data_IF_673928044568
#
_entry.id   IF_673928044568
#
_cell.length_a   1.000
_cell.length_b   1.000
_cell.length_c   1.000
_cell.angle_alpha   90.00
_cell.angle_beta   90.00
_cell.angle_gamma   90.00
#
_symmetry.space_group_name_H-M   'P 1'
#
loop_
_entity.id
_entity.type
_entity.pdbx_description
1 polymer ?
#
# COMPACT_ATOMS: atom_id res chain seq x y z
N UNK A 1 -22.36 -8.16 -22.63
CA UNK A 1 -20.95 -7.32 -22.86
C UNK A 1 -20.31 -8.09 -21.87
N UNK A 2 -18.84 -8.66 -22.23
CA UNK A 2 -17.74 -9.35 -21.32
C UNK A 2 -16.82 -8.38 -21.29
N UNK A 3 -16.45 -8.12 -20.64
CA UNK A 3 -15.45 -7.19 -20.21
C UNK A 3 -14.80 -8.30 -19.25
N UNK A 4 -13.99 -8.67 -20.86
CA UNK A 4 -12.74 -9.45 -20.36
C UNK A 4 -11.31 -8.79 -19.45
N UNK A 5 -10.76 -8.91 -18.74
CA UNK A 5 -9.84 -7.89 -17.43
C UNK A 5 -8.74 -8.51 -18.26
N UNK A 6 -8.06 -8.07 -19.09
CA UNK A 6 -6.37 -8.59 -19.11
C UNK A 6 -5.59 -8.67 -17.92
N UNK A 7 -5.05 -10.08 -17.66
CA UNK A 7 -4.10 -10.55 -17.15
C UNK A 7 -3.07 -9.38 -16.73
N UNK A 8 -3.33 -8.09 -15.83
CA UNK A 8 -2.07 -7.75 -15.99
C UNK A 8 -0.61 -8.44 -15.41
N UNK A 9 0.69 -8.00 -15.79
CA UNK A 9 1.78 -8.77 -15.57
C UNK A 9 1.99 -8.62 -14.40
N UNK A 10 1.90 -9.30 -13.46
CA UNK A 10 2.21 -8.91 -11.70
C UNK A 10 3.53 -8.91 -12.02
N UNK A 11 4.53 -7.59 -12.75
CA UNK A 11 6.00 -7.09 -11.68
C UNK A 11 5.66 -8.29 -10.59
N UNK A 12 6.99 -8.43 -9.82
CA UNK A 12 7.67 -9.24 -8.87
C UNK A 12 7.80 -8.27 -7.43
N UNK A 13 7.60 -7.20 -7.93
CA UNK A 13 7.25 -6.27 -6.86
C UNK A 13 6.27 -6.53 -5.47
N UNK A 14 7.13 -6.91 -4.37
CA UNK A 14 6.43 -7.52 -3.06
C UNK A 14 5.70 -6.35 -2.29
N UNK A 15 5.89 -5.32 -2.41
CA UNK A 15 5.78 -3.79 -1.96
C UNK A 15 5.36 -2.95 -2.86
N UNK A 16 4.85 -2.16 -2.14
CA UNK A 16 4.43 -0.78 -2.63
C UNK A 16 4.18 0.37 -1.73
N UNK A 17 4.56 1.77 -2.38
CA UNK A 17 4.62 2.96 -1.31
C UNK A 17 4.12 3.95 -2.16
N UNK A 18 3.08 4.23 -1.41
CA UNK A 18 2.00 5.11 -1.96
C UNK A 18 0.98 6.20 -1.40
N UNK A 19 0.73 7.17 -1.44
CA UNK A 19 0.32 8.28 -0.69
C UNK A 19 -1.37 8.18 -1.24
N UNK A 20 -1.72 7.70 -1.41
CA UNK A 20 -3.34 7.42 -2.74
C UNK A 20 -4.28 6.60 -1.59
N UNK A 21 -4.98 6.37 -0.70
CA UNK A 21 -5.23 5.25 -0.15
C UNK A 21 -6.26 4.72 -1.26
N UNK A 22 -7.03 5.15 -1.97
CA UNK A 22 -7.43 4.03 -2.80
C UNK A 22 -6.78 3.34 -4.01
N UNK A 23 -5.50 4.18 -4.17
CA UNK A 23 -4.56 3.22 -4.78
C UNK A 23 -3.92 2.02 -4.42
N UNK A 24 -3.80 2.39 -3.04
CA UNK A 24 -3.46 1.43 -1.49
C UNK A 24 -4.31 0.26 -1.51
N UNK A 25 -5.34 0.85 -1.55
CA UNK A 25 -6.71 -0.46 -1.40
C UNK A 25 -6.67 -1.60 -3.01
N UNK A 26 -6.44 -0.83 -3.89
CA UNK A 26 -6.33 -1.67 -5.34
C UNK A 26 -5.12 -2.37 -5.14
N UNK A 27 -4.47 -2.17 -4.87
CA UNK A 27 -2.93 -2.97 -5.01
C UNK A 27 -2.73 -4.29 -3.47
N UNK A 28 -3.78 -3.87 -2.33
CA UNK A 28 -3.79 -4.63 -1.83
C UNK A 28 -4.73 -5.94 -1.48
N UNK A 29 -5.50 -5.28 -2.57
CA UNK A 29 -6.68 -6.46 -3.00
C UNK A 29 -6.31 -7.24 -4.35
N UNK A 30 -5.06 -6.83 -4.91
CA UNK A 30 -4.82 -7.65 -5.89
C UNK A 30 -2.78 -8.35 -4.66
N UNK A 31 -3.20 -8.59 -3.85
CA UNK A 31 -2.16 -9.11 -2.96
C UNK A 31 -0.67 -8.43 -2.73
N UNK A 32 -0.49 -7.30 -3.00
CA UNK A 32 0.51 -6.65 -2.87
C UNK A 32 0.43 -5.86 -1.54
N UNK A 33 1.63 -5.95 -1.17
CA UNK A 33 1.63 -5.13 0.71
C UNK A 33 2.21 -4.26 0.05
N UNK A 34 1.38 -2.99 0.97
CA UNK A 34 1.35 -1.37 1.07
C UNK A 34 1.58 -0.80 1.42
N UNK A 35 2.29 0.36 1.88
CA UNK A 35 3.07 1.46 2.95
C UNK A 35 2.14 2.65 2.68
N UNK A 36 0.71 2.78 3.38
CA UNK A 36 0.24 3.94 3.00
C UNK A 36 0.95 5.25 3.29
N UNK A 37 1.68 5.94 2.50
CA UNK A 37 2.88 7.24 3.36
C UNK A 37 1.93 8.43 3.63
N UNK A 38 1.79 9.08 4.85
CA UNK A 38 1.25 9.75 5.34
C UNK A 38 2.00 10.73 6.31
N UNK A 39 2.78 12.30 5.61
CA UNK A 39 4.05 12.41 6.01
C UNK A 39 3.31 12.99 7.45
N UNK A 40 3.63 12.76 8.63
CA UNK A 40 3.20 12.91 9.79
C UNK A 40 1.58 13.80 9.63
N UNK A 41 0.73 12.89 9.36
CA UNK A 41 -0.50 12.90 9.17
C UNK A 41 -1.25 14.28 8.64
N UNK A 42 -0.18 14.49 7.76
CA UNK A 42 -0.42 15.77 7.12
C UNK A 42 -1.53 15.60 5.59
N UNK A 43 -1.15 14.88 5.31
CA UNK A 43 -2.07 14.91 3.86
C UNK A 43 -3.68 14.37 4.10
N UNK A 44 -4.86 15.20 3.63
CA UNK A 44 -6.03 15.51 3.61
C UNK A 44 -6.59 14.09 3.15
N UNK A 45 -6.28 13.24 2.35
CA UNK A 45 -6.54 11.94 1.80
C UNK A 45 -6.17 10.70 2.36
N UNK A 46 -5.18 10.86 3.19
CA UNK A 46 -5.51 9.47 4.43
C UNK A 46 -6.42 9.68 5.76
N UNK A 47 -6.64 10.54 5.43
CA UNK A 47 -7.84 10.20 6.63
C UNK A 47 -9.01 9.67 6.06
N UNK A 48 -9.35 9.01 5.53
CA UNK A 48 -10.46 7.91 5.08
C UNK A 48 -9.74 6.58 5.59
N UNK A 49 -10.48 5.98 6.38
CA UNK A 49 -9.84 4.63 7.88
C UNK A 49 -9.81 3.31 6.48
N UNK A 50 -11.05 3.83 5.48
CA UNK A 50 -11.10 2.47 4.15
C UNK A 50 -10.32 1.68 4.22
N UNK A 51 -9.26 2.04 3.71
CA UNK A 51 -7.59 1.30 3.27
C UNK A 51 -7.07 1.16 4.61
N UNK A 52 -7.47 1.40 5.98
CA UNK A 52 -6.43 1.05 7.25
C UNK A 52 -7.18 -0.43 7.47
N UNK A 53 -8.56 -0.63 7.26
CA UNK A 53 -8.97 -2.10 7.35
C UNK A 53 -8.69 -2.62 6.82
N UNK A 54 -7.52 -2.97 5.67
CA UNK A 54 -7.15 -4.17 4.49
C UNK A 54 -5.49 -4.76 5.31
N UNK A 55 -5.30 -6.07 5.79
CA UNK A 55 -4.48 -6.63 6.84
C UNK A 55 -2.75 -6.29 5.84
N UNK A 56 -3.28 -5.89 4.61
CA UNK A 56 -1.86 -5.67 3.33
C UNK A 56 -1.42 -4.47 3.71
N UNK A 57 -2.17 -3.41 4.09
CA UNK A 57 -1.67 -2.13 3.89
C UNK A 57 -1.42 -1.37 5.38
N UNK A 58 -0.54 -0.77 5.78
CA UNK A 58 0.33 -0.37 6.43
C UNK A 58 0.70 0.99 6.74
N UNK A 59 -0.39 1.90 7.39
CA UNK A 59 -0.08 3.62 7.23
C UNK A 59 1.61 3.72 8.10
N UNK A 60 2.18 4.60 7.32
CA UNK A 60 3.37 5.05 7.95
C UNK A 60 3.58 7.10 7.63
N UNK A 61 4.03 7.26 8.54
CA UNK A 61 4.58 8.58 8.91
C UNK A 61 5.24 9.47 8.61
N UNK A 62 6.56 8.22 8.00
CA UNK A 62 7.82 8.82 7.54
C UNK A 62 9.15 8.34 7.11
N UNK A 63 9.86 8.36 6.27
CA UNK A 63 10.95 7.30 5.64
C UNK A 63 11.41 6.32 6.66
N UNK A 64 11.42 6.91 8.19
CA UNK A 64 12.49 5.93 8.85
C UNK A 64 11.87 4.64 9.04
N UNK A 65 9.71 5.18 9.57
CA UNK A 65 9.09 3.68 9.52
C UNK A 65 8.91 2.88 8.61
N UNK A 66 9.19 3.60 6.82
CA UNK A 66 9.35 2.85 5.53
C UNK A 66 10.38 1.78 6.18
N UNK A 67 11.39 2.71 6.09
CA UNK A 67 12.94 1.55 6.44
C UNK A 67 12.49 0.21 7.34
N UNK A 68 12.27 0.99 8.88
CA UNK A 68 12.09 -0.19 9.14
C UNK A 68 11.15 -1.26 9.37
N UNK A 69 9.71 -0.99 8.28
CA UNK A 69 9.26 -2.34 7.64
C UNK A 69 9.83 -2.74 6.76
N UNK A 70 10.73 -2.19 5.54
CA UNK A 70 11.36 -3.08 4.71
C UNK A 70 12.02 -3.79 5.06
N UNK A 71 13.44 -3.74 6.70
CA UNK A 71 14.09 -4.29 7.41
C UNK A 71 13.14 -5.44 7.69
N UNK A 72 11.86 -5.43 8.41
CA UNK A 72 11.65 -6.52 9.25
C UNK A 72 10.82 -7.74 8.10
N UNK A 73 11.15 -6.96 6.64
CA UNK A 73 10.23 -8.39 6.13
C UNK A 73 11.74 -8.96 5.08
N UNK A 74 13.01 -8.17 5.27
CA UNK A 74 13.60 -8.77 4.79
C UNK A 74 14.77 -9.83 5.27
N UNK A 75 14.80 -9.67 6.88
CA UNK A 75 15.01 -10.67 7.93
C UNK A 75 14.41 -11.38 8.19
N UNK A 76 13.59 -11.94 7.90
CA UNK A 76 12.29 -13.32 7.93
C UNK A 76 12.52 -14.22 7.21
#
# INVERSE_FOLDING_TARGET
MKMSATRKKSFGAQVLIDDNPRYALECAEAGIRVLLFDYHNSYPWCKDASAESHSLVTKVHNWEEVQQHMISWTVA
#
